data_IF_699922390677
#
_entry.id   IF_699922390677
#
_cell.length_a   1.000
_cell.length_b   1.000
_cell.length_c   1.000
_cell.angle_alpha   90.00
_cell.angle_beta   90.00
_cell.angle_gamma   90.00
#
_symmetry.space_group_name_H-M   'P 1'
#
loop_
_entity.id
_entity.type
_entity.pdbx_description
1 polymer ?
#
# COMPACT_ATOMS: atom_id res chain seq x y z
N UNK A 1 9.53 -13.18 -6.37
CA UNK A 1 10.01 -12.78 -5.18
C UNK A 1 9.36 -13.85 -3.95
N UNK A 2 10.32 -13.95 -3.28
CA UNK A 2 10.44 -15.16 -2.59
C UNK A 2 9.47 -14.54 -1.24
N UNK A 3 8.61 -15.21 -0.69
CA UNK A 3 7.93 -14.87 0.76
C UNK A 3 8.40 -15.98 2.01
N UNK A 4 8.67 -15.76 3.14
CA UNK A 4 9.26 -16.69 4.41
C UNK A 4 8.65 -15.73 5.54
N UNK A 5 7.87 -16.71 6.72
CA UNK A 5 7.84 -16.23 8.00
C UNK A 5 6.29 -14.67 7.67
N UNK A 6 5.22 -14.65 6.48
CA UNK A 6 4.88 -13.85 6.45
C UNK A 6 5.73 -12.18 5.64
N UNK A 7 6.80 -12.10 5.23
CA UNK A 7 7.85 -11.47 4.53
C UNK A 7 8.39 -11.82 3.03
N UNK A 8 8.17 -11.14 2.62
CA UNK A 8 9.30 -10.75 1.22
C UNK A 8 10.87 -10.76 2.09
N UNK A 9 11.42 -11.74 1.27
CA UNK A 9 13.07 -11.83 1.80
C UNK A 9 13.99 -10.85 1.46
N UNK A 10 13.46 -10.27 0.13
CA UNK A 10 14.21 -9.15 -0.28
C UNK A 10 14.02 -7.82 -0.13
N UNK A 11 12.75 -7.35 0.57
CA UNK A 11 12.34 -6.16 1.04
C UNK A 11 13.00 -5.88 2.20
N UNK A 12 13.00 -4.31 2.40
CA UNK A 12 14.18 -3.95 3.63
C UNK A 12 11.80 -3.67 4.74
N UNK A 13 12.67 -4.54 5.48
CA UNK A 13 11.99 -4.16 6.73
C UNK A 13 11.97 -3.33 7.98
N UNK A 14 10.28 -2.34 7.60
CA UNK A 14 10.43 -1.03 8.72
C UNK A 14 9.55 -1.92 9.72
N UNK A 15 8.78 -1.96 10.79
CA UNK A 15 7.69 -2.48 11.32
C UNK A 15 6.84 -1.62 11.73
N UNK A 16 5.79 -1.38 11.62
CA UNK A 16 4.78 -0.48 11.63
C UNK A 16 3.56 -1.39 12.92
N UNK A 17 3.71 -0.29 14.05
CA UNK A 17 3.02 -0.68 14.87
C UNK A 17 1.36 -0.44 15.04
N UNK A 18 1.19 -0.56 13.86
CA UNK A 18 -0.17 -0.04 13.16
C UNK A 18 -0.96 -1.24 12.58
N UNK A 19 -1.40 -2.21 13.43
CA UNK A 19 -1.76 -3.15 12.19
C UNK A 19 -2.64 -4.04 13.71
N UNK A 20 -3.15 -4.94 13.25
CA UNK A 20 -4.15 -5.79 14.06
C UNK A 20 -4.32 -7.28 13.84
N UNK A 21 -4.40 -8.23 14.43
CA UNK A 21 -4.69 -9.78 14.34
C UNK A 21 -5.61 -10.00 13.09
N UNK A 22 -5.21 -11.23 12.27
CA UNK A 22 -5.86 -11.46 11.06
C UNK A 22 -6.50 -12.08 11.28
N UNK A 23 -7.79 -12.53 10.99
CA UNK A 23 -8.69 -13.97 11.25
C UNK A 23 -9.76 -14.29 9.77
N UNK A 24 -9.10 -13.44 8.87
CA UNK A 24 -9.94 -13.97 7.87
C UNK A 24 -8.54 -14.18 6.51
N UNK A 25 -8.81 -15.26 6.24
CA UNK A 25 -8.24 -15.47 4.54
C UNK A 25 -7.86 -14.03 3.58
N UNK A 26 -6.43 -13.95 2.74
CA UNK A 26 -6.10 -12.95 2.07
C UNK A 26 -6.63 -13.49 0.78
N UNK A 27 -7.64 -12.73 0.15
CA UNK A 27 -7.89 -12.93 -1.38
C UNK A 27 -7.97 -11.51 -1.93
N UNK A 28 -7.87 -10.79 -1.60
CA UNK A 28 -7.78 -9.37 -2.21
C UNK A 28 -6.35 -8.24 -2.00
N UNK A 29 -6.04 -8.25 -3.23
CA UNK A 29 -4.71 -6.73 -3.14
C UNK A 29 -5.72 -5.54 -3.55
N UNK A 30 -5.39 -4.17 -2.60
CA UNK A 30 -5.14 -3.15 -2.82
C UNK A 30 -4.50 -2.43 -3.24
N UNK A 31 -4.44 -1.41 -4.27
CA UNK A 31 -3.28 -0.44 -4.92
C UNK A 31 -3.50 0.76 -4.46
N UNK A 32 -2.91 1.56 -3.59
CA UNK A 32 -2.53 2.99 -2.90
C UNK A 32 -1.70 3.38 -3.68
N UNK A 33 -1.97 5.18 -3.85
CA UNK A 33 -0.89 6.09 -4.11
C UNK A 33 -0.76 6.89 -2.53
N UNK A 34 0.38 7.12 -2.33
CA UNK A 34 1.00 8.02 -0.88
C UNK A 34 2.27 8.80 -1.54
N UNK A 35 2.15 10.34 -1.13
CA UNK A 35 3.49 10.89 -0.92
C UNK A 35 3.23 12.23 0.41
N UNK A 36 4.66 12.19 1.16
CA UNK A 36 4.08 13.24 1.87
C UNK A 36 5.36 14.17 2.01
N UNK A 37 5.60 15.89 1.64
CA UNK A 37 4.26 16.24 1.41
C UNK A 37 3.32 15.81 -0.24
N UNK A 38 2.68 15.84 -0.33
CA UNK A 38 2.14 15.31 -1.43
C UNK A 38 2.88 16.01 -2.70
N UNK A 39 3.30 14.58 -3.69
CA UNK A 39 4.59 14.90 -4.66
C UNK A 39 5.60 15.35 -4.43
N UNK A 40 6.65 15.04 -3.25
CA UNK A 40 7.07 15.91 -2.75
C UNK A 40 7.92 13.67 -2.29
N UNK A 41 9.02 13.23 -2.87
CA UNK A 41 9.55 12.05 -2.23
C UNK A 41 11.20 11.62 -2.37
N UNK A 42 12.04 12.64 -1.87
CA UNK A 42 13.14 12.46 -1.42
C UNK A 42 13.59 12.96 0.22
N UNK A 43 12.61 11.84 0.76
CA UNK A 43 12.18 12.50 2.40
C UNK A 43 11.41 10.83 2.69
N UNK A 44 11.67 10.51 3.89
CA UNK A 44 10.94 9.60 5.02
C UNK A 44 9.82 9.52 5.62
N UNK A 45 8.93 11.04 5.37
CA UNK A 45 7.81 10.97 5.96
C UNK A 45 6.72 10.20 5.54
N UNK A 46 6.39 9.58 4.77
CA UNK A 46 5.10 8.04 4.56
C UNK A 46 5.94 7.01 5.83
N UNK A 47 7.43 6.84 5.81
CA UNK A 47 7.31 5.62 6.49
C UNK A 47 7.38 6.20 7.90
N UNK A 48 8.20 7.73 8.51
CA UNK A 48 7.33 8.22 9.64
C UNK A 48 6.05 8.31 10.26
N UNK A 49 5.27 8.62 9.35
CA UNK A 49 3.75 8.77 9.44
C UNK A 49 3.50 7.24 9.82
N UNK A 50 3.60 5.60 9.45
CA UNK A 50 3.35 4.40 9.17
C UNK A 50 4.23 3.99 10.82
N UNK A 51 4.99 4.31 11.29
CA UNK A 51 5.80 4.23 12.71
C UNK A 51 5.30 5.24 13.40
N UNK A 52 3.98 6.13 13.69
CA UNK A 52 3.76 6.74 14.53
C UNK A 52 4.74 8.04 14.85
N UNK A 53 5.74 8.29 13.65
CA UNK A 53 7.19 9.22 14.39
C UNK A 53 6.72 10.47 13.14
N UNK A 54 6.08 10.62 12.51
CA UNK A 54 5.84 11.82 11.83
C UNK A 54 5.97 13.64 12.38
N UNK A 55 6.30 14.15 12.21
CA UNK A 55 6.87 15.01 12.78
C UNK A 55 6.13 16.70 11.82
N UNK A 56 4.88 16.68 12.85
CA UNK A 56 3.05 17.17 12.06
C UNK A 56 4.04 19.34 12.14
N UNK A 57 5.24 19.54 12.44
CA UNK A 57 5.26 20.86 12.14
C UNK A 57 6.15 20.97 11.04
N UNK A 58 6.88 20.09 10.43
CA UNK A 58 7.02 20.30 9.03
C UNK A 58 6.76 20.95 7.92
N UNK A 59 5.41 20.26 7.88
CA UNK A 59 4.32 20.89 6.87
C UNK A 59 2.75 20.72 6.84
N UNK A 60 2.21 22.04 6.26
CA UNK A 60 0.97 22.57 7.03
C UNK A 60 0.09 21.53 6.89
N UNK A 61 0.13 20.96 5.71
CA UNK A 61 -0.75 19.29 5.36
C UNK A 61 -0.68 18.10 6.61
N UNK A 62 0.00 18.20 7.34
CA UNK A 62 0.96 17.21 7.87
C UNK A 62 -0.79 17.44 9.42
N UNK A 63 -1.09 18.50 9.88
CA UNK A 63 -1.78 18.51 10.98
C UNK A 63 -2.99 18.01 10.61
N UNK A 64 -3.41 17.44 9.56
CA UNK A 64 -4.58 16.64 9.53
C UNK A 64 -4.15 15.33 10.14
N UNK A 65 -3.12 15.01 9.81
CA UNK A 65 -2.64 13.49 10.30
C UNK A 65 -2.72 13.27 12.08
N UNK A 66 -2.42 14.36 12.67
CA UNK A 66 -2.07 14.24 13.68
C UNK A 66 -2.67 13.17 14.91
N UNK A 67 -3.83 12.39 14.30
CA UNK A 67 -4.46 11.36 15.16
C UNK A 67 -5.15 10.46 14.09
N UNK A 68 -4.21 10.20 12.87
CA UNK A 68 -4.13 9.25 12.07
C UNK A 68 -3.02 7.89 11.88
N UNK A 69 -3.84 7.22 12.31
CA UNK A 69 -2.79 6.18 12.77
C UNK A 69 -2.75 5.12 11.19
N UNK A 70 -2.71 4.90 10.29
CA UNK A 70 -2.22 3.97 9.42
C UNK A 70 -1.05 3.38 9.19
N UNK A 71 -1.35 2.22 8.06
CA UNK A 71 -0.03 1.87 7.57
C UNK A 71 -0.51 0.64 6.08
N UNK A 72 0.66 0.37 5.50
CA UNK A 72 0.44 -0.60 4.76
C UNK A 72 1.16 -1.90 4.77
N UNK A 73 0.87 -2.83 3.77
CA UNK A 73 1.74 -4.34 3.93
C UNK A 73 3.60 -3.98 3.52
N UNK A 74 2.59 -3.26 2.39
CA UNK A 74 4.40 -2.87 1.37
C UNK A 74 3.80 -1.47 1.14
N UNK A 75 5.38 -0.47 0.78
CA UNK A 75 5.32 0.94 -0.07
C UNK A 75 6.58 0.41 -1.27
N UNK A 76 6.43 0.62 -2.44
CA UNK A 76 7.01 0.97 -3.13
C UNK A 76 7.73 2.44 -3.94
N UNK A 77 9.03 2.58 -3.28
CA UNK A 77 9.45 4.22 -3.90
C UNK A 77 9.43 3.91 -5.19
N UNK A 78 9.80 5.54 -5.62
CA UNK A 78 9.74 6.08 -6.91
C UNK A 78 10.71 5.12 -7.49
N UNK A 79 11.73 4.98 -7.09
CA UNK A 79 13.36 3.79 -7.24
C UNK A 79 13.35 2.30 -6.95
N UNK A 80 11.80 2.34 -6.90
CA UNK A 80 11.77 0.51 -7.22
C UNK A 80 11.91 0.17 -5.38
N UNK A 81 12.89 0.63 -4.72
CA UNK A 81 12.70 0.08 -3.43
C UNK A 81 11.57 -0.48 -2.54
N UNK A 82 11.48 -1.52 -2.51
CA UNK A 82 10.41 -2.10 -1.69
C UNK A 82 10.70 -1.98 -0.17
N UNK A 83 9.58 -1.52 0.61
CA UNK A 83 9.79 -1.65 2.30
C UNK A 83 8.28 -1.92 2.30
N UNK A 84 8.85 -3.18 3.56
CA UNK A 84 7.67 -4.20 4.09
C UNK A 84 7.50 -3.45 5.66
N UNK A 85 6.15 -3.14 6.08
CA UNK A 85 5.97 -2.98 7.48
C UNK A 85 5.20 -3.42 8.33
N UNK A 86 3.99 -4.39 7.46
CA UNK A 86 3.20 -5.57 8.27
C UNK A 86 3.48 -6.59 7.01
N UNK A 87 3.60 -7.54 8.41
CA UNK A 87 4.00 -9.23 7.90
C UNK A 87 2.17 -9.36 6.99
N UNK A 88 2.26 -9.97 6.43
CA UNK A 88 1.19 -10.50 5.87
C UNK A 88 0.19 -11.43 6.86
N UNK A 89 0.41 -11.58 7.46
CA UNK A 89 -0.20 -13.00 8.82
C UNK A 89 -0.86 -11.80 9.33
N UNK A 90 -0.97 -10.46 9.52
CA UNK A 90 -1.68 -8.93 9.87
C UNK A 90 -2.41 -8.64 9.46
N UNK A 91 -3.37 -7.70 9.81
CA UNK A 91 -3.83 -6.48 9.23
C UNK A 91 -3.25 -5.65 8.97
N UNK A 92 -2.78 -4.72 7.88
CA UNK A 92 -2.46 -3.66 7.81
C UNK A 92 -3.56 -2.29 8.21
N UNK A 93 -3.46 -1.47 8.60
CA UNK A 93 -4.51 -0.59 8.27
C UNK A 93 -4.38 0.61 7.34
N UNK A 94 -4.80 -0.10 5.90
CA UNK A 94 -4.63 0.91 4.81
C UNK A 94 -5.79 1.39 4.12
N UNK A 95 -7.29 0.74 4.17
CA UNK A 95 -8.81 0.67 3.43
C UNK A 95 -9.30 1.86 4.08
N UNK A 96 -9.12 1.54 5.08
CA UNK A 96 -10.17 2.29 6.17
C UNK A 96 -11.82 2.20 5.80
N UNK A 97 -12.79 2.71 5.93
CA UNK A 97 -13.85 2.50 5.76
C UNK A 97 -13.78 2.29 3.61
N UNK A 98 -14.60 0.43 3.84
CA UNK A 98 -14.18 0.12 2.64
C UNK A 98 -15.05 -1.00 2.30
N UNK A 99 -16.06 -1.24 1.05
CA UNK A 99 -16.62 -2.54 0.89
C UNK A 99 -15.98 -2.82 -0.61
N UNK A 100 -15.96 -4.23 -0.72
CA UNK A 100 -15.28 -5.28 -1.95
C UNK A 100 -16.00 -5.97 -2.31
N UNK A 101 -17.12 -6.20 -2.95
CA UNK A 101 -18.42 -7.63 -3.21
C UNK A 101 -18.98 -7.92 -2.15
N UNK A 102 -19.24 -6.66 -1.47
CA UNK A 102 -20.79 -6.75 -0.44
C UNK A 102 -20.13 -6.73 0.77
N UNK A 103 -18.38 -7.42 0.89
CA UNK A 103 -18.01 -7.57 1.79
C UNK A 103 -17.32 -5.86 2.90
N UNK A 104 -17.44 -5.81 3.62
CA UNK A 104 -17.20 -4.55 4.57
C UNK A 104 -15.59 -4.81 5.54
N UNK A 105 -14.96 -3.74 5.79
CA UNK A 105 -13.47 -3.56 6.18
C UNK A 105 -12.69 -4.78 5.52
N UNK A 106 -12.29 -4.13 4.23
CA UNK A 106 -11.27 -4.85 3.11
C UNK A 106 -10.07 -4.90 3.93
N UNK A 107 -9.53 -3.99 5.10
CA UNK A 107 -8.28 -4.99 6.08
C UNK A 107 -8.22 -6.25 6.04
N UNK A 108 -8.99 -6.63 6.67
CA UNK A 108 -9.10 -8.00 7.16
C UNK A 108 -9.11 -9.18 6.45
N UNK A 109 -9.41 -8.80 4.94
CA UNK A 109 -9.03 -9.83 4.04
C UNK A 109 -8.20 -9.68 2.83
N UNK A 110 -7.39 -8.14 2.99
CA UNK A 110 -6.33 -7.80 1.89
C UNK A 110 -5.32 -7.60 2.43
N UNK A 111 -4.59 -7.54 1.24
CA UNK A 111 -2.88 -6.98 0.98
C UNK A 111 -2.81 -5.51 0.69
N UNK A 112 -2.34 -4.15 1.16
CA UNK A 112 -2.36 -3.14 0.73
C UNK A 112 -0.95 -2.83 0.72
N UNK A 113 -1.14 -2.06 -0.99
CA UNK A 113 -0.06 -1.71 -1.10
C UNK A 113 0.55 -0.52 -1.41
N UNK A 114 1.05 0.32 -1.03
CA UNK A 114 1.18 2.28 -1.22
C UNK A 114 2.64 2.29 -2.07
N UNK A 115 2.02 2.62 -3.30
CA UNK A 115 2.78 3.65 -4.17
C UNK A 115 3.75 4.83 -4.05
N UNK A 116 4.99 4.64 -3.81
CA UNK A 116 4.57 6.11 -4.19
C UNK A 116 4.95 7.55 -5.21
N UNK A 117 3.95 8.19 -5.21
CA UNK A 117 3.27 9.27 -5.87
C UNK A 117 2.06 9.52 -5.57
N UNK A 118 1.47 10.68 -6.66
CA UNK A 118 -0.23 11.24 -6.53
C UNK A 118 -1.01 10.67 -7.76
N UNK A 119 -2.40 11.15 -7.24
CA UNK A 119 -3.59 10.45 -8.16
C UNK A 119 -2.76 11.24 -9.36
N UNK A 120 -2.66 12.29 -9.78
CA UNK A 120 -2.31 13.27 -10.97
C UNK A 120 -0.84 13.06 -11.55
N UNK A 121 0.22 11.86 -11.29
CA UNK A 121 0.85 11.90 -11.94
C UNK A 121 1.49 10.30 -12.23
N UNK A 122 2.45 10.37 -13.73
CA UNK A 122 2.61 9.32 -13.96
C UNK A 122 3.99 8.10 -12.84
N UNK A 123 3.31 7.13 -12.75
CA UNK A 123 4.24 6.39 -12.16
C UNK A 123 5.65 5.58 -12.96
N UNK A 124 7.06 5.70 -12.17
CA UNK A 124 8.19 5.59 -12.47
C UNK A 124 8.47 3.71 -13.23
N UNK A 125 9.25 3.63 -13.90
CA UNK A 125 9.00 2.32 -14.66
C UNK A 125 9.61 1.14 -13.53
N UNK A 126 10.11 1.25 -12.59
CA UNK A 126 10.99 0.34 -11.77
C UNK A 126 9.81 0.10 -10.63
N UNK A 127 8.47 0.93 -10.28
CA UNK A 127 7.57 0.75 -9.40
C UNK A 127 6.69 -0.23 -9.82
N UNK A 128 6.71 -0.18 -11.77
CA UNK A 128 5.64 -1.35 -12.27
C UNK A 128 6.77 -2.73 -12.38
N UNK A 129 8.00 -2.53 -12.58
CA UNK A 129 8.33 -3.51 -12.88
C UNK A 129 8.55 -4.61 -11.30
N UNK A 130 8.47 -3.65 -10.12
CA UNK A 130 8.77 -4.34 -9.05
C UNK A 130 7.12 -4.60 -8.82
N UNK A 131 6.08 -3.97 -8.98
CA UNK A 131 4.91 -4.30 -8.26
C UNK A 131 4.59 -5.75 -9.23
N UNK A 132 4.64 -5.46 -10.48
CA UNK A 132 4.53 -6.47 -11.50
C UNK A 132 4.67 -8.61 -10.28
N UNK A 133 6.46 -7.60 -10.11
CA UNK A 133 6.96 -9.03 -9.45
C UNK A 133 6.23 -9.37 -7.80
N UNK A 134 5.97 -8.39 -7.07
CA UNK A 134 5.23 -8.47 -6.12
C UNK A 134 3.77 -8.97 -6.39
N UNK A 135 2.93 -8.81 -7.43
CA UNK A 135 1.78 -9.17 -7.25
C UNK A 135 1.77 -10.64 -7.97
N UNK A 136 2.46 -11.24 -8.63
CA UNK A 136 2.43 -12.55 -8.91
C UNK A 136 2.99 -13.22 -8.20
N UNK A 137 4.05 -12.65 -7.51
CA UNK A 137 4.46 -13.57 -5.99
C UNK A 137 3.06 -13.54 -4.85
N UNK A 138 2.69 -12.91 -4.97
CA UNK A 138 1.20 -12.82 -3.70
C UNK A 138 0.20 -13.32 -4.02
N UNK A 139 -0.28 -12.81 -5.60
CA UNK A 139 -1.43 -13.99 -6.25
C UNK A 139 -0.99 -15.64 -5.97
N UNK A 140 0.16 -16.04 -6.47
CA UNK A 140 0.59 -17.64 -6.52
C UNK A 140 0.30 -17.96 -4.80
N UNK A 141 1.06 -17.39 -4.02
CA UNK A 141 1.39 -17.78 -2.63
C UNK A 141 -0.13 -17.78 -1.63
N UNK A 142 -0.46 -16.64 -2.08
CA UNK A 142 -2.12 -16.71 -1.46
C UNK A 142 -3.37 -17.22 -2.41
N UNK A 143 -3.48 -17.36 -3.44
CA UNK A 143 -4.07 -17.71 -4.50
C UNK A 143 -5.29 -16.27 -4.40
N UNK A 144 -4.49 -15.00 -4.74
CA UNK A 144 -5.43 -13.90 -4.97
C UNK A 144 -5.97 -13.73 -6.65
N UNK A 145 -7.01 -13.69 -6.55
CA UNK A 145 -7.62 -13.18 -8.12
C UNK A 145 -7.55 -11.42 -8.26
N UNK A 146 -8.27 -11.02 -7.14
CA UNK A 146 -9.10 -9.71 -7.13
C UNK A 146 -7.53 -8.88 -7.15
N UNK A 147 -7.01 -7.87 -7.73
CA UNK A 147 -6.43 -6.34 -7.75
C UNK A 147 -7.19 -5.49 -8.08
N UNK A 148 -7.74 -4.63 -7.13
CA UNK A 148 -8.14 -3.08 -7.06
C UNK A 148 -7.54 -1.83 -6.20
N UNK A 149 -8.04 -0.75 -7.05
CA UNK A 149 -7.86 0.67 -7.12
C UNK A 149 -8.16 0.50 -5.54
N UNK A 150 -7.34 1.32 -4.64
CA UNK A 150 -8.40 2.04 -3.34
C UNK A 150 -9.68 2.73 -3.59
N UNK A 151 -9.79 3.41 -4.57
CA UNK A 151 -11.05 3.84 -5.11
C UNK A 151 -12.06 3.17 -5.75
N UNK A 152 -11.93 1.54 -6.12
CA UNK A 152 -12.80 1.32 -6.37
C UNK A 152 -13.65 0.00 -5.02
N UNK A 153 -13.00 0.34 -3.80
CA UNK A 153 -13.32 -0.29 -2.60
C UNK A 153 -13.81 0.96 -1.85
N UNK A 154 -13.92 2.06 -2.30
CA UNK A 154 -13.97 3.43 -1.21
C UNK A 154 -14.58 4.48 -2.47
N UNK A 155 -14.97 4.53 -3.62
CA UNK A 155 -15.25 5.58 -3.75
C UNK A 155 -15.98 7.17 -4.02
N UNK A 156 -16.54 7.46 -2.73
CA UNK A 156 -16.88 8.40 -2.23
C UNK A 156 -16.13 8.92 -2.02
N UNK A 157 -15.02 8.35 -1.03
CA UNK A 157 -13.82 8.54 -0.70
C UNK A 157 -12.42 9.34 -0.93
N UNK A 158 -12.00 8.04 -1.52
CA UNK A 158 -10.99 7.59 -2.66
C UNK A 158 -10.35 8.14 -3.91
N UNK A 159 -9.81 8.31 -4.56
CA UNK A 159 -9.29 8.19 -5.81
C UNK A 159 -7.79 7.42 -6.40
N UNK A 160 -7.19 7.00 -5.38
CA UNK A 160 -6.01 6.87 -5.78
C UNK A 160 -5.88 4.61 -6.45
N UNK A 161 -4.77 4.76 -7.26
CA UNK A 161 -3.82 5.16 -7.37
C UNK A 161 -4.04 6.24 -8.37
N UNK A 162 -4.82 6.85 -9.04
CA UNK A 162 -5.71 7.58 -9.89
C UNK A 162 -5.81 7.41 -10.95
N UNK A 163 -6.24 8.08 -11.96
CA UNK A 163 -6.33 7.89 -13.42
C UNK A 163 -4.88 7.48 -14.37
N UNK A 164 -3.82 8.03 -14.04
CA UNK A 164 -2.61 7.89 -14.99
C UNK A 164 -1.92 6.90 -13.97
N UNK A 165 -2.32 5.69 -13.48
CA UNK A 165 -1.81 4.67 -13.13
C UNK A 165 -2.11 3.60 -14.19
N UNK A 166 -1.12 3.13 -15.19
CA UNK A 166 -1.60 2.33 -16.21
C UNK A 166 -1.47 0.68 -15.75
N UNK A 167 -2.68 0.16 -16.17
CA UNK A 167 -2.83 -1.10 -15.34
C UNK A 167 -2.14 -2.29 -16.80
N UNK A 168 -2.11 -1.74 -17.86
CA UNK A 168 -1.79 -2.87 -18.65
C UNK A 168 -0.25 -3.23 -18.04
N UNK A 169 0.24 -2.11 -17.65
CA UNK A 169 1.86 -2.78 -17.17
C UNK A 169 1.80 -3.65 -16.35
N UNK A 170 1.08 -3.80 -15.90
CA UNK A 170 0.90 -5.27 -14.60
C UNK A 170 0.35 -6.56 -15.02
N UNK A 171 -0.06 -6.44 -16.69
CA UNK A 171 -0.57 -7.61 -17.59
C UNK A 171 0.26 -8.24 -18.40
N UNK A 172 1.57 -6.84 -18.90
CA UNK A 172 2.73 -7.00 -19.80
C UNK A 172 3.68 -8.44 -19.48
N UNK A 173 3.50 -9.49 -20.52
CA UNK A 173 4.40 -10.94 -19.69
C UNK A 173 6.12 -10.34 -20.57
#
# INVERSE_FOLDING_TARGET
MRISDSFFVDAKKILSPNFSEREKNIDLIVLHSISLPEGEYDNDNVEDLFMNKLNFDLHSSFQGLRNVKVSAHLYVKRDGTIIQFVPFNKCAWHAGESIFKGRKNCNEFSIGIEIQGKVDEEYTREQYENLKKILDALKIFFQIDDVVAHSEISPERKKDPGPLFDWSKLDEN
#
